data_IF_551059993993
#
_entry.id   IF_551059993993
#
_cell.length_a   1.000
_cell.length_b   1.000
_cell.length_c   1.000
_cell.angle_alpha   90.00
_cell.angle_beta   90.00
_cell.angle_gamma   90.00
#
_symmetry.space_group_name_H-M   'P 1'
#
loop_
_entity.id
_entity.type
_entity.pdbx_description
1 polymer ?
#
# COMPACT_ATOMS: atom_id res chain seq x y z
N UNK A 1 5.04 9.45 17.24
CA UNK A 1 4.48 9.94 15.47
C UNK A 1 4.18 11.35 15.25
N UNK A 2 2.96 12.13 16.21
CA UNK A 2 2.79 13.54 16.07
C UNK A 2 4.72 14.61 15.73
N UNK A 3 5.40 14.52 16.49
CA UNK A 3 6.77 14.70 16.44
C UNK A 3 7.30 15.00 14.31
N UNK A 4 6.68 13.55 13.84
CA UNK A 4 7.16 13.78 12.35
C UNK A 4 6.27 14.16 11.25
N UNK A 5 5.02 14.57 12.17
CA UNK A 5 3.71 15.22 10.96
C UNK A 5 4.23 16.07 10.38
N UNK A 6 5.08 17.20 11.24
CA UNK A 6 5.59 18.31 10.23
C UNK A 6 6.32 18.39 9.24
N UNK A 7 7.37 17.56 9.73
CA UNK A 7 8.70 16.68 8.51
C UNK A 7 7.58 17.13 7.05
N UNK A 8 6.33 16.02 7.30
CA UNK A 8 5.66 16.44 5.51
C UNK A 8 5.27 17.07 5.46
N UNK A 9 4.60 18.25 5.87
CA UNK A 9 3.89 19.41 5.83
C UNK A 9 5.22 20.41 5.56
N UNK A 10 6.28 20.32 6.02
CA UNK A 10 7.76 21.24 5.61
C UNK A 10 8.31 21.29 4.42
N UNK A 11 7.72 19.85 4.14
CA UNK A 11 8.94 19.41 2.89
C UNK A 11 7.85 19.53 1.74
N UNK A 12 8.91 20.79 0.93
CA UNK A 12 8.84 21.56 -0.35
C UNK A 12 8.94 20.50 -1.48
N UNK A 13 9.98 19.44 -1.68
CA UNK A 13 9.90 18.60 -2.45
C UNK A 13 8.63 17.50 -2.47
N UNK A 14 7.87 17.27 -3.63
CA UNK A 14 7.08 16.80 -3.69
C UNK A 14 6.96 16.38 -5.26
N UNK A 15 6.62 15.25 -5.46
CA UNK A 15 6.52 13.76 -6.49
C UNK A 15 5.45 13.35 -6.41
N UNK A 16 5.64 12.75 -7.57
CA UNK A 16 4.17 12.44 -7.91
C UNK A 16 4.23 10.39 -7.63
N UNK A 17 2.73 10.04 -6.68
CA UNK A 17 3.24 8.43 -6.63
C UNK A 17 3.83 7.96 -7.52
N UNK A 18 3.37 7.75 -9.03
CA UNK A 18 4.22 6.84 -9.74
C UNK A 18 5.47 7.24 -9.92
N UNK A 19 6.13 8.82 -9.88
CA UNK A 19 7.55 8.59 -9.66
C UNK A 19 8.21 8.30 -8.76
N UNK A 20 7.97 7.92 -8.09
CA UNK A 20 8.22 7.36 -6.37
C UNK A 20 8.18 6.22 -5.94
N UNK A 21 7.13 5.60 -6.89
CA UNK A 21 6.95 3.59 -7.16
C UNK A 21 7.18 3.32 -8.23
N UNK A 22 7.98 2.75 -8.88
CA UNK A 22 8.45 2.06 -10.18
C UNK A 22 7.63 1.28 -10.24
N UNK A 23 7.01 0.65 -9.44
CA UNK A 23 5.95 -0.69 -9.37
C UNK A 23 5.07 -0.55 -8.72
N UNK A 24 3.52 0.50 -9.51
CA UNK A 24 2.37 0.30 -8.83
C UNK A 24 1.64 -0.76 -9.20
N UNK A 25 0.91 -1.60 -8.68
CA UNK A 25 0.24 -2.78 -9.28
C UNK A 25 -1.11 -2.79 -8.96
N UNK A 26 -2.29 -2.62 -9.72
CA UNK A 26 -3.43 -3.34 -9.39
C UNK A 26 -3.69 -4.43 -9.35
N UNK A 27 -4.16 -5.40 -8.40
CA UNK A 27 -3.90 -7.14 -8.64
C UNK A 27 -4.53 -7.76 -9.60
N UNK A 28 -5.02 -9.08 -9.26
CA UNK A 28 -4.97 -9.71 -10.54
C UNK A 28 -7.03 -10.38 -9.92
N UNK A 29 -7.51 -10.98 -10.85
CA UNK A 29 -8.62 -11.23 -10.13
C UNK A 29 -8.77 -12.99 -10.37
N UNK A 30 -8.50 -13.44 -9.57
CA UNK A 30 -8.01 -14.71 -8.55
C UNK A 30 -8.99 -15.80 -9.10
N UNK A 31 -8.51 -17.12 -9.17
CA UNK A 31 -9.41 -18.19 -9.41
C UNK A 31 -8.88 -18.96 -8.34
N UNK A 32 -10.12 -18.77 -7.46
CA UNK A 32 -9.82 -18.93 -5.88
C UNK A 32 -9.86 -20.89 -5.85
N UNK A 33 -9.12 -21.35 -4.84
CA UNK A 33 -9.20 -22.95 -4.95
C UNK A 33 -9.20 -22.94 -3.35
N UNK A 34 -9.02 -24.34 -2.87
CA UNK A 34 -9.52 -24.41 -1.23
C UNK A 34 -8.16 -24.49 -0.67
N UNK A 35 -6.83 -24.45 -1.43
CA UNK A 35 -5.61 -24.58 -0.57
C UNK A 35 -4.42 -24.24 -1.99
N UNK A 36 -3.37 -23.58 -2.09
CA UNK A 36 -2.17 -23.70 -2.56
C UNK A 36 -1.24 -23.22 -2.16
N UNK A 37 0.46 -22.53 -2.70
CA UNK A 37 1.00 -22.23 -2.52
C UNK A 37 0.96 -20.93 -3.18
N UNK A 38 0.31 -20.62 -3.92
CA UNK A 38 -0.29 -18.68 -3.61
C UNK A 38 -1.07 -17.98 -2.62
N UNK A 39 -0.95 -17.41 -2.02
CA UNK A 39 -1.78 -16.52 -1.50
C UNK A 39 -2.04 -15.07 -1.67
N UNK A 40 -3.24 -15.22 -1.42
CA UNK A 40 -4.13 -14.12 -1.72
C UNK A 40 -4.12 -12.63 -0.88
N UNK A 41 -3.58 -11.60 -1.01
CA UNK A 41 -3.87 -10.23 -0.08
C UNK A 41 -5.58 -10.00 -0.45
N UNK A 42 -6.52 -9.92 0.43
CA UNK A 42 -7.22 -8.73 -0.10
C UNK A 42 -7.44 -8.01 0.58
N UNK A 43 -8.38 -7.20 0.44
CA UNK A 43 -8.68 -6.23 1.44
C UNK A 43 -8.97 -6.01 2.88
N UNK A 44 -9.60 -7.53 3.32
CA UNK A 44 -9.57 -7.85 4.53
C UNK A 44 -8.55 -7.88 5.31
N UNK A 45 -7.36 -7.98 5.14
CA UNK A 45 -6.17 -8.35 4.93
C UNK A 45 -5.13 -7.55 5.68
N UNK A 46 -5.62 -5.87 5.00
CA UNK A 46 -4.88 -5.06 5.40
C UNK A 46 -5.82 -4.39 6.54
N UNK A 47 -4.72 -3.72 7.58
CA UNK A 47 -4.91 -3.34 8.78
C UNK A 47 -3.96 -1.57 9.08
N UNK A 48 -4.08 -0.75 9.44
CA UNK A 48 -3.60 0.15 9.92
C UNK A 48 -2.12 -0.09 10.31
N UNK A 49 -1.90 -1.47 11.46
CA UNK A 49 -0.94 -1.50 12.52
C UNK A 49 -0.16 -3.16 11.51
N UNK A 50 -0.60 -3.21 10.10
CA UNK A 50 -0.31 -4.42 9.38
C UNK A 50 -1.07 -5.45 8.57
N UNK A 51 -0.45 -6.52 8.35
CA UNK A 51 -1.20 -7.36 7.47
C UNK A 51 -2.38 -8.45 8.24
N UNK A 52 -2.87 -8.55 7.90
CA UNK A 52 -3.77 -9.75 9.06
C UNK A 52 -4.15 -11.26 7.90
N UNK A 53 -3.64 -12.42 7.91
CA UNK A 53 -3.59 -13.53 7.21
C UNK A 53 -4.70 -14.06 7.35
N UNK A 54 -5.64 -13.98 8.71
CA UNK A 54 -6.57 -15.00 8.91
C UNK A 54 -7.55 -14.90 8.03
N UNK A 55 -8.01 -13.96 6.90
CA UNK A 55 -9.26 -14.36 5.84
C UNK A 55 -8.40 -14.42 4.49
N UNK A 56 -6.92 -14.95 4.37
CA UNK A 56 -6.39 -14.91 3.33
C UNK A 56 -7.00 -15.90 2.56
N UNK A 57 -6.60 -16.12 1.11
CA UNK A 57 -7.23 -16.98 0.49
C UNK A 57 -6.96 -17.71 -0.40
N UNK A 58 -6.76 -18.43 -1.53
CA UNK A 58 -5.98 -19.44 -2.40
C UNK A 58 -5.80 -19.36 -4.18
N UNK A 59 -5.09 -18.82 -4.86
CA UNK A 59 -5.29 -18.62 -6.42
C UNK A 59 -4.69 -19.96 -6.75
N UNK A 60 -5.46 -20.61 -7.75
CA UNK A 60 -4.95 -21.68 -8.73
C UNK A 60 -3.36 -21.68 -8.99
N UNK A 61 -2.78 -22.25 -8.47
CA UNK A 61 -1.32 -21.95 -8.74
C UNK A 61 -0.47 -22.65 -10.17
N UNK A 62 -1.45 -23.05 -10.34
CA UNK A 62 -1.31 -24.13 -12.11
C UNK A 62 -1.53 -22.84 -13.26
N UNK A 63 -2.50 -21.46 -13.00
CA UNK A 63 -2.46 -20.26 -13.51
C UNK A 63 -1.68 -19.10 -13.34
N UNK A 64 -0.56 -19.16 -14.45
CA UNK A 64 0.33 -18.16 -14.29
C UNK A 64 -0.02 -16.73 -13.58
N UNK A 65 0.73 -15.64 -12.78
CA UNK A 65 0.58 -15.14 -11.99
C UNK A 65 1.12 -13.81 -12.96
N UNK A 66 0.80 -13.07 -13.85
CA UNK A 66 1.59 -12.31 -14.78
C UNK A 66 1.41 -10.39 -14.47
N UNK A 67 1.67 -10.01 -12.84
CA UNK A 67 1.43 -8.92 -11.99
C UNK A 67 2.63 -9.12 -10.99
N UNK A 68 1.87 -8.42 -10.03
CA UNK A 68 3.49 -8.31 -8.51
C UNK A 68 3.39 -9.44 -7.91
N UNK A 69 4.52 -10.08 -7.82
CA UNK A 69 4.46 -10.51 -6.71
C UNK A 69 5.10 -9.70 -5.49
N UNK A 70 4.65 -10.00 -4.62
CA UNK A 70 4.83 -9.17 -3.34
C UNK A 70 5.97 -9.55 -2.79
N UNK A 71 7.03 -8.46 -2.20
CA UNK A 71 7.91 -8.29 -1.43
C UNK A 71 8.03 -7.45 -0.09
N UNK A 72 8.26 -8.03 0.74
CA UNK A 72 8.99 -7.12 1.85
C UNK A 72 8.73 -5.72 1.54
N UNK A 73 8.11 -4.95 2.26
CA UNK A 73 8.44 -3.27 2.16
C UNK A 73 7.71 -3.00 1.18
N UNK A 74 6.87 -3.83 0.26
CA UNK A 74 5.94 -3.25 -1.24
C UNK A 74 4.97 -2.47 0.04
N UNK A 75 3.78 -1.51 -0.33
CA UNK A 75 2.85 -0.69 0.62
C UNK A 75 1.65 -1.11 0.07
N UNK A 76 1.08 -1.47 0.33
CA UNK A 76 -0.76 -2.68 0.00
C UNK A 76 -1.58 -1.40 0.40
N UNK A 77 -2.35 -0.77 -0.99
CA UNK A 77 -3.35 0.18 -0.59
C UNK A 77 -4.75 -0.26 -0.95
N UNK A 78 -5.58 -0.31 0.35
CA UNK A 78 -6.72 -0.62 -0.37
C UNK A 78 -7.77 0.34 -1.36
N UNK A 79 -8.01 -0.15 -2.10
CA UNK A 79 -8.74 0.25 -3.44
C UNK A 79 -10.05 0.64 -3.22
N UNK A 80 -10.33 -0.13 -2.96
CA UNK A 80 -12.31 -0.22 -2.66
C UNK A 80 -12.40 -0.94 -1.35
N UNK A 81 -13.94 -0.61 -1.10
CA UNK A 81 -14.84 -1.05 -0.51
C UNK A 81 -15.39 0.39 1.02
N UNK A 82 -16.32 -0.07 1.47
CA UNK A 82 -17.41 1.44 2.03
C UNK A 82 -16.20 0.96 3.40
N UNK A 83 -15.71 2.02 4.14
CA UNK A 83 -15.29 1.86 5.16
C UNK A 83 -13.54 1.16 5.37
N UNK A 84 -13.24 0.45 4.14
CA UNK A 84 -12.09 0.10 3.97
C UNK A 84 -10.81 0.40 3.25
N UNK A 85 -11.81 1.07 2.24
CA UNK A 85 -10.82 2.43 1.25
C UNK A 85 -9.70 2.98 1.52
N UNK A 86 -8.90 2.90 1.59
CA UNK A 86 -7.73 4.05 1.98
C UNK A 86 -6.84 3.48 2.99
N UNK A 87 -7.08 2.19 3.80
CA UNK A 87 -6.51 1.69 4.46
C UNK A 87 -4.95 1.17 3.82
N UNK A 88 -4.02 1.25 4.52
CA UNK A 88 -2.81 1.00 4.36
C UNK A 88 -2.10 0.39 4.81
N UNK A 89 -0.68 -1.02 4.41
CA UNK A 89 0.16 -1.15 5.34
C UNK A 89 1.68 -1.74 4.77
N UNK A 90 2.21 -1.37 5.26
CA UNK A 90 3.83 -2.31 4.81
C UNK A 90 3.77 -3.79 4.66
N UNK A 91 3.95 -4.21 3.58
CA UNK A 91 3.98 -5.97 3.72
C UNK A 91 4.98 -6.40 4.63
N UNK A 92 5.25 -7.08 5.34
CA UNK A 92 6.24 -8.08 5.44
C UNK A 92 6.04 -9.81 4.83
N UNK A 93 6.62 -10.34 3.89
CA UNK A 93 6.72 -11.16 3.87
C UNK A 93 6.78 -12.20 4.34
N UNK A 94 6.07 -13.45 4.84
CA UNK A 94 6.45 -14.34 5.80
C UNK A 94 7.02 -15.25 5.14
N UNK A 95 8.23 -15.90 6.07
CA UNK A 95 9.38 -16.84 5.76
C UNK A 95 9.18 -18.27 5.21
N UNK A 96 7.35 -18.68 4.68
CA UNK A 96 7.09 -20.11 4.73
C UNK A 96 6.89 -20.69 3.16
N UNK A 97 7.85 -19.93 2.36
CA UNK A 97 7.90 -20.50 1.23
C UNK A 97 7.40 -20.44 0.00
N UNK A 98 5.59 -19.79 0.75
CA UNK A 98 4.39 -19.61 -0.39
C UNK A 98 4.62 -18.05 -1.09
N UNK A 99 4.11 -18.00 -2.04
CA UNK A 99 4.07 -16.85 -2.63
C UNK A 99 2.74 -15.75 -2.34
N UNK A 100 2.92 -14.60 -2.54
CA UNK A 100 2.25 -13.52 -1.96
C UNK A 100 1.91 -12.71 -3.38
N UNK A 101 -0.02 -12.59 -3.58
CA UNK A 101 -0.18 -11.48 -4.57
C UNK A 101 -0.87 -10.74 -4.04
N UNK A 102 -1.49 -9.92 -5.05
CA UNK A 102 -2.77 -8.93 -4.24
C UNK A 102 -3.39 -8.88 -5.01
N UNK A 103 -5.31 -9.07 -4.75
CA UNK A 103 -5.99 -9.25 -5.76
C UNK A 103 -6.57 -7.46 -6.08
N UNK A 104 -7.73 -7.41 -7.34
CA UNK A 104 -7.43 -7.05 -7.77
C UNK A 104 -8.86 -5.67 -6.90
N UNK A 105 -9.01 -5.34 -5.79
CA UNK A 105 -8.97 -4.66 -4.46
C UNK A 105 -8.21 -4.17 -4.23
N UNK A 106 -6.62 -4.50 -4.08
CA UNK A 106 -5.26 -3.92 -3.68
C UNK A 106 -4.86 -3.44 -4.60
N UNK A 107 -4.15 -2.30 -4.24
CA UNK A 107 -3.07 -1.88 -4.89
C UNK A 107 -1.63 -1.62 -4.30
N UNK A 108 -0.59 -2.53 -4.55
CA UNK A 108 0.66 -2.57 -4.29
C UNK A 108 1.37 -1.77 -4.58
N UNK A 109 2.30 -0.96 -4.09
CA UNK A 109 3.16 -0.16 -4.20
C UNK A 109 4.65 -0.05 -4.15
N UNK A 110 5.27 -0.62 -5.07
CA UNK A 110 7.01 -0.55 -4.49
C UNK A 110 8.10 0.34 -4.79
N UNK A 111 8.20 1.21 -3.74
CA UNK A 111 9.15 2.11 -3.65
C UNK A 111 10.85 2.12 -4.39
N UNK A 112 10.81 3.00 -4.48
CA UNK A 112 12.17 3.18 -5.30
C UNK A 112 12.77 4.00 -3.44
N UNK A 113 13.52 3.10 -3.09
CA UNK A 113 13.83 3.61 -1.89
C UNK A 113 15.20 4.43 -1.82
N UNK A 114 15.89 4.62 -2.60
CA UNK A 114 16.31 6.13 -2.86
C UNK A 114 16.25 6.85 -2.62
N UNK A 115 15.04 6.77 -3.10
CA UNK A 115 14.30 8.64 -3.19
C UNK A 115 13.11 8.09 -1.98
N UNK A 116 12.41 7.40 -1.84
CA UNK A 116 11.66 7.02 -0.40
C UNK A 116 11.04 5.89 0.13
N UNK A 117 11.16 6.12 1.52
CA UNK A 117 11.35 4.43 2.24
C UNK A 117 10.17 4.58 2.23
N UNK A 118 9.63 3.11 2.32
CA UNK A 118 7.90 2.16 2.59
C UNK A 118 7.36 2.71 3.87
N UNK A 119 8.07 3.13 4.22
CA UNK A 119 7.29 2.82 6.00
C UNK A 119 6.59 4.75 5.95
N UNK A 120 8.16 5.44 5.26
CA UNK A 120 7.61 7.24 5.48
C UNK A 120 6.79 7.19 4.17
N UNK A 121 6.34 6.52 2.88
CA UNK A 121 5.13 6.36 2.15
C UNK A 121 4.06 6.04 2.95
N UNK A 122 3.76 5.16 3.64
CA UNK A 122 2.82 4.57 4.20
C UNK A 122 2.79 5.30 5.41
N UNK A 123 2.78 5.92 5.65
CA UNK A 123 3.03 7.01 7.01
C UNK A 123 1.63 7.98 6.42
N UNK A 124 2.31 8.71 5.36
CA UNK A 124 2.06 9.74 4.50
C UNK A 124 0.58 9.71 3.85
N UNK A 125 0.69 8.41 3.44
CA UNK A 125 -0.62 7.72 2.88
C UNK A 125 -1.27 7.86 3.88
N UNK A 126 -1.45 6.91 5.80
CA UNK A 126 -2.34 7.39 6.51
C UNK A 126 -2.88 8.48 7.21
N UNK A 127 -1.86 9.20 7.13
CA UNK A 127 -2.45 10.95 7.55
C UNK A 127 -4.15 11.20 6.93
N UNK A 128 -4.51 12.21 8.62
CA UNK A 128 -6.28 12.67 8.28
C UNK A 128 -6.48 13.32 6.92
N UNK A 129 -5.31 13.82 6.86
CA UNK A 129 -5.48 14.98 5.47
C UNK A 129 -5.02 14.73 4.35
N UNK A 130 -4.27 13.15 4.11
CA UNK A 130 -3.87 12.42 2.60
C UNK A 130 -4.89 11.54 2.58
N UNK A 131 -5.88 11.02 3.63
CA UNK A 131 -6.80 10.42 3.15
C UNK A 131 -8.20 10.83 2.65
N UNK A 132 -8.59 12.43 3.46
CA UNK A 132 -9.15 13.27 2.53
C UNK A 132 -9.09 13.35 1.42
N UNK A 133 -7.88 13.77 1.24
CA UNK A 133 -7.43 14.28 -0.21
C UNK A 133 -7.81 13.26 -1.20
N UNK A 134 -7.24 11.82 -0.52
CA UNK A 134 -7.62 10.30 -1.38
C UNK A 134 -9.28 10.49 -1.41
N UNK A 135 -10.11 10.65 -0.95
CA UNK A 135 -11.41 10.30 -0.76
C UNK A 135 -11.86 11.37 -1.92
N UNK A 136 -11.62 12.91 -1.59
CA UNK A 136 -12.08 13.68 -2.77
C UNK A 136 -11.72 13.93 -3.74
N UNK A 137 -10.19 13.36 -4.35
CA UNK A 137 -9.54 13.74 -5.53
C UNK A 137 -9.79 12.21 -6.06
N UNK A 138 -9.48 11.55 -5.84
CA UNK A 138 -8.76 9.77 -6.50
C UNK A 138 -9.94 9.34 -6.36
N UNK A 139 -11.08 8.74 -6.30
CA UNK A 139 -12.12 8.44 -5.37
C UNK A 139 -13.57 8.50 -6.15
N UNK A 140 -13.75 7.12 -7.28
CA UNK A 140 -15.43 7.58 -7.79
C UNK A 140 -16.25 6.42 -7.14
N UNK A 141 -17.24 6.87 -7.73
CA UNK A 141 -18.58 5.50 -7.34
C UNK A 141 -19.57 5.86 -6.35
N UNK A 142 -20.58 5.49 -6.05
CA UNK A 142 -21.31 5.81 -5.50
C UNK A 142 -21.37 5.23 -3.99
N UNK A 143 -22.18 5.43 -2.73
CA UNK A 143 -22.26 4.99 -1.30
C UNK A 143 -21.96 3.50 -1.28
N UNK A 144 -21.98 2.59 -2.19
CA UNK A 144 -21.85 1.36 -1.59
C UNK A 144 -20.93 1.10 -2.27
N UNK A 145 -20.42 1.41 -3.40
CA UNK A 145 -19.54 0.75 -4.77
C UNK A 145 -18.50 1.99 -5.27
N UNK A 146 -17.54 2.50 -3.96
CA UNK A 146 -16.51 3.62 -4.07
C UNK A 146 -14.79 2.50 -4.44
N UNK A 147 -14.10 3.41 -5.53
CA UNK A 147 -12.83 2.46 -6.10
C UNK A 147 -12.09 3.84 -6.31
N UNK A 148 -10.94 3.60 -6.35
CA UNK A 148 -9.88 4.68 -6.18
C UNK A 148 -9.54 4.85 -7.55
N UNK A 149 -9.35 5.69 -8.23
CA UNK A 149 -9.15 5.50 -9.81
C UNK A 149 -7.70 5.53 -9.70
N UNK A 150 -7.15 4.47 -10.50
CA UNK A 150 -5.46 4.28 -10.65
C UNK A 150 -5.04 5.21 -11.13
N UNK A 151 -5.53 5.47 -12.66
CA UNK A 151 -4.73 6.41 -13.19
C UNK A 151 -4.49 7.85 -12.79
N UNK A 152 -5.78 8.43 -11.77
CA UNK A 152 -5.75 9.37 -11.28
C UNK A 152 -4.71 9.57 -9.50
N UNK A 153 -4.46 8.45 -9.41
CA UNK A 153 -3.79 8.31 -8.05
C UNK A 153 -1.92 7.83 -8.00
N UNK A 154 -2.11 7.58 -9.01
CA UNK A 154 -0.80 7.79 -10.04
C UNK A 154 0.18 9.27 -10.00
N UNK A 155 -0.84 9.98 -9.93
CA UNK A 155 -0.27 11.48 -10.37
C UNK A 155 -0.46 12.39 -9.03
N UNK A 156 -0.76 11.39 -8.16
CA UNK A 156 -1.26 12.18 -6.62
C UNK A 156 0.12 12.71 -6.25
N UNK A 157 0.81 13.59 -5.32
CA UNK A 157 1.96 14.57 -4.82
C UNK A 157 1.93 14.35 -3.52
N UNK A 158 3.68 13.39 -3.44
CA UNK A 158 3.81 13.22 -2.09
C UNK A 158 4.98 13.62 -1.37
N UNK A 159 5.22 14.01 -0.36
CA UNK A 159 6.66 14.52 -0.13
C UNK A 159 7.65 13.67 0.50
N UNK A 160 8.69 14.43 -0.16
CA UNK A 160 10.10 13.25 -0.26
C UNK A 160 10.94 14.09 1.03
N UNK A 161 10.73 13.89 2.22
CA UNK A 161 11.78 14.36 3.05
C UNK A 161 13.33 14.24 2.47
N UNK A 162 14.06 14.60 3.00
CA UNK A 162 15.69 14.48 3.26
C UNK A 162 15.51 12.74 3.44
N UNK A 163 16.59 12.21 3.27
CA UNK A 163 16.75 10.89 3.34
C UNK A 163 17.15 10.77 4.82
N UNK A 164 18.11 11.68 5.52
CA UNK A 164 18.47 11.74 6.89
C UNK A 164 17.16 12.01 7.71
N UNK A 165 16.18 12.73 7.24
CA UNK A 165 14.69 12.52 7.79
C UNK A 165 13.94 11.24 8.47
N UNK A 166 13.76 10.74 6.73
CA UNK A 166 13.35 9.26 6.37
C UNK A 166 14.03 8.29 7.35
N UNK A 167 15.67 8.36 7.43
CA UNK A 167 15.99 6.94 8.35
C UNK A 167 15.72 7.68 9.58
N UNK A 168 15.78 8.82 10.20
CA UNK A 168 15.52 8.91 11.81
C UNK A 168 14.10 8.43 11.82
N UNK A 169 13.46 9.03 11.34
CA UNK A 169 11.64 8.92 11.69
C UNK A 169 11.62 7.00 11.38
N UNK A 170 11.85 6.57 10.24
CA UNK A 170 12.35 4.67 10.04
C UNK A 170 12.62 4.33 11.90
N UNK A 171 13.65 4.73 12.34
CA UNK A 171 14.30 4.54 13.09
C UNK A 171 13.37 4.34 14.73
N UNK A 172 12.67 5.76 14.85
CA UNK A 172 11.92 6.18 15.77
C UNK A 172 10.80 5.27 15.74
N UNK A 173 10.24 4.74 14.76
CA UNK A 173 8.93 4.16 14.05
C UNK A 173 8.77 2.36 15.01
N UNK A 174 10.17 2.12 14.23
CA UNK A 174 10.50 1.19 14.81
C UNK A 174 11.16 0.79 16.43
N UNK A 175 11.40 1.64 17.27
CA UNK A 175 11.39 1.92 18.77
C UNK A 175 9.87 1.67 19.46
N UNK A 176 8.99 2.15 18.58
CA UNK A 176 7.74 2.60 19.32
C UNK A 176 7.04 1.04 19.05
N UNK A 177 7.43 0.22 18.67
CA UNK A 177 6.63 -0.79 18.21
C UNK A 177 7.14 -2.02 19.90
#
# INVERSE_FOLDING_TARGET
>A
MSQFIEMYYNTHNKQTLESVCPIMSKGITPKYVESSSVLVINQACIHWDGQRLGNIKYHNEEIPVRKRILESGDVLLNATGNGTLGRCCVFICPSDNNTYINDGHVIALSTDRAVILPEVLNTYLSLNDTQAEIYRQYVTGSTNQVDIVFSDIKKMKVPVPSMDEQILFVEVLKQAD
#
